data_IF_238855529345
#
_entry.id   IF_238855529345
#
_cell.length_a   1.000
_cell.length_b   1.000
_cell.length_c   1.000
_cell.angle_alpha   90.00
_cell.angle_beta   90.00
_cell.angle_gamma   90.00
#
_symmetry.space_group_name_H-M   'P 1'
#
loop_
_entity.id
_entity.type
_entity.pdbx_description
1 polymer ?
#
# COMPACT_ATOMS: atom_id res chain seq x y z
N UNK A 1 -10.67 -13.10 -7.64
CA UNK A 1 -9.98 -12.20 -7.88
C UNK A 1 -10.37 -11.25 -6.92
N UNK A 2 -9.76 -10.68 -5.73
CA UNK A 2 -10.41 -10.10 -4.43
C UNK A 2 -9.23 -8.75 -4.46
N UNK A 3 -9.89 -7.76 -3.92
CA UNK A 3 -8.42 -6.73 -3.68
C UNK A 3 -8.89 -6.47 -2.07
N UNK A 4 -8.22 -6.45 -1.12
CA UNK A 4 -8.09 -6.16 0.38
C UNK A 4 -7.58 -5.03 0.27
N UNK A 5 -8.41 -4.14 0.94
CA UNK A 5 -8.27 -3.15 1.38
C UNK A 5 -7.34 -3.06 2.84
N UNK A 6 -6.57 -2.37 2.58
CA UNK A 6 -5.48 -2.10 3.69
C UNK A 6 -5.91 -0.43 4.45
N UNK A 7 -5.83 0.23 3.80
CA UNK A 7 -6.52 2.14 3.90
C UNK A 7 -7.46 2.70 3.40
N UNK A 8 -7.85 3.37 3.77
CA UNK A 8 -8.95 4.33 2.90
C UNK A 8 -8.87 5.42 2.95
N UNK A 9 -8.76 6.84 2.26
CA UNK A 9 -9.20 8.24 2.21
C UNK A 9 -10.82 8.23 1.92
N UNK A 10 -10.90 9.81 2.39
CA UNK A 10 -12.29 10.45 2.28
C UNK A 10 -11.37 11.27 1.12
N UNK A 11 -12.69 11.21 -0.25
CA UNK A 11 -12.85 11.74 -1.42
C UNK A 11 -13.44 13.42 -1.16
N UNK A 12 -12.37 14.27 -1.35
CA UNK A 12 -12.56 15.60 -1.32
C UNK A 12 -13.83 15.94 -2.68
N UNK A 13 -14.06 15.24 -3.76
CA UNK A 13 -14.83 15.50 -4.51
C UNK A 13 -16.24 15.30 -4.17
N UNK A 14 -16.19 14.67 -3.46
CA UNK A 14 -17.79 13.53 -3.21
C UNK A 14 -17.77 12.97 -1.87
N UNK A 15 -16.87 13.47 -0.69
CA UNK A 15 -17.04 12.62 0.77
C UNK A 15 -17.02 11.75 0.70
N UNK A 16 -17.06 10.51 0.07
CA UNK A 16 -16.88 9.36 0.03
C UNK A 16 -15.41 8.70 0.38
N UNK A 17 -15.72 7.30 1.14
CA UNK A 17 -14.42 6.53 1.70
C UNK A 17 -14.09 5.44 0.65
N UNK A 18 -12.89 5.87 -0.13
CA UNK A 18 -12.28 4.92 -1.14
C UNK A 18 -10.77 4.11 -0.57
N UNK A 19 -10.66 2.68 -0.89
CA UNK A 19 -9.33 2.05 -0.98
C UNK A 19 -8.12 2.93 -1.14
N UNK A 20 -6.96 3.40 -0.69
CA UNK A 20 -5.78 4.00 -0.88
C UNK A 20 -4.69 3.25 -0.75
N UNK A 21 -4.79 1.82 -0.25
CA UNK A 21 -4.11 0.68 -0.34
C UNK A 21 -4.34 0.11 -0.26
N UNK A 22 -3.94 -1.50 -0.91
CA UNK A 22 -4.61 -2.98 -0.75
C UNK A 22 -3.71 -3.83 -1.17
N UNK A 23 -4.10 -5.03 -1.19
CA UNK A 23 -3.37 -6.05 -1.49
C UNK A 23 -4.65 -7.44 -1.91
N UNK A 24 -3.22 -7.88 -3.04
CA UNK A 24 -4.35 -8.86 -3.69
C UNK A 24 -3.23 -9.90 -4.39
N UNK A 25 -4.67 -11.16 -4.88
CA UNK A 25 -3.38 -12.17 -5.44
C UNK A 25 -3.93 -12.25 -6.48
N UNK A 26 -2.56 -12.44 -7.47
CA UNK A 26 -2.75 -13.10 -9.04
C UNK A 26 -2.23 -14.56 -9.43
N UNK A 27 -2.43 -15.37 -9.45
CA UNK A 27 -1.83 -16.78 -9.68
C UNK A 27 -1.14 -16.98 -8.20
N UNK A 28 0.43 -16.60 -8.37
CA UNK A 28 1.11 -17.10 -7.57
C UNK A 28 1.52 -16.02 -6.96
N UNK A 29 1.64 -14.54 -7.69
CA UNK A 29 2.07 -13.54 -7.62
C UNK A 29 1.33 -12.95 -6.41
N UNK A 30 2.02 -11.98 -5.32
CA UNK A 30 1.32 -11.12 -4.56
C UNK A 30 1.92 -9.89 -5.21
N UNK A 31 0.67 -8.80 -4.92
CA UNK A 31 0.39 -7.48 -5.24
C UNK A 31 -0.08 -6.57 -4.55
N UNK A 32 0.86 -5.72 -4.05
CA UNK A 32 0.44 -4.69 -3.21
C UNK A 32 0.34 -3.13 -4.47
N UNK A 33 -0.78 -2.65 -3.67
CA UNK A 33 -0.89 -1.08 -4.73
C UNK A 33 -1.62 0.02 -3.65
N UNK A 34 -0.85 1.12 -4.29
CA UNK A 34 -1.48 2.37 -3.39
C UNK A 34 -1.63 3.56 -4.20
N UNK A 35 -2.90 4.37 -4.16
CA UNK A 35 -2.95 5.73 -5.28
C UNK A 35 -1.98 6.77 -4.82
N UNK A 36 -1.38 6.76 -3.74
CA UNK A 36 -0.71 7.82 -3.30
C UNK A 36 0.96 7.46 -4.14
N UNK A 37 1.55 8.77 -4.61
CA UNK A 37 2.58 9.12 -5.18
C UNK A 37 2.61 10.14 -6.53
N UNK A 38 2.06 10.94 -6.39
CA UNK A 38 1.92 12.08 -7.02
C UNK A 38 2.69 13.12 -7.17
N UNK A 39 3.22 13.11 -5.60
CA UNK A 39 3.73 14.33 -5.48
C UNK A 39 4.77 13.51 -4.49
N UNK A 40 6.47 15.31 -4.61
CA UNK A 40 7.31 15.21 -4.05
C UNK A 40 7.54 15.00 -2.24
N UNK A 41 6.43 16.07 -2.03
CA UNK A 41 5.56 15.67 -0.64
C UNK A 41 5.45 14.65 -0.11
N UNK A 42 4.51 13.66 -1.01
CA UNK A 42 4.20 12.13 -0.86
C UNK A 42 5.65 11.43 -0.39
N UNK A 43 6.96 11.83 -1.39
CA UNK A 43 8.03 10.55 -0.84
C UNK A 43 8.81 11.07 -0.38
N UNK A 44 8.41 12.75 0.35
CA UNK A 44 9.39 12.89 1.44
C UNK A 44 8.74 12.26 3.10
N UNK A 45 7.72 12.07 2.89
CA UNK A 45 6.79 11.68 4.34
C UNK A 45 7.55 10.25 4.24
N UNK A 46 7.71 10.18 5.53
CA UNK A 46 8.66 8.73 6.00
C UNK A 46 7.34 7.88 6.42
N UNK A 47 6.30 7.85 6.10
CA UNK A 47 5.40 7.60 6.62
C UNK A 47 4.96 6.81 5.51
N UNK A 48 4.49 7.07 4.28
CA UNK A 48 4.13 6.83 2.99
C UNK A 48 5.21 5.49 2.51
N UNK A 49 6.64 6.20 3.04
CA UNK A 49 7.75 5.39 2.12
C UNK A 49 8.12 4.46 2.76
N UNK A 50 7.81 4.13 4.47
CA UNK A 50 8.04 3.31 5.38
C UNK A 50 6.47 1.98 4.58
N UNK A 51 5.26 2.74 4.57
CA UNK A 51 4.07 1.69 3.90
C UNK A 51 4.61 1.34 2.58
N UNK A 52 5.25 1.89 1.56
CA UNK A 52 5.68 1.76 -0.04
C UNK A 52 6.96 0.33 0.58
N UNK A 53 7.92 0.56 1.30
CA UNK A 53 8.70 -0.48 1.79
C UNK A 53 8.12 -1.60 2.04
N UNK A 54 7.33 -1.82 3.20
CA UNK A 54 6.79 -2.49 3.77
C UNK A 54 5.87 -3.59 2.25
N UNK A 55 5.50 -2.92 2.56
CA UNK A 55 4.29 -3.47 0.69
C UNK A 55 5.20 -3.93 -0.40
N UNK A 56 6.22 -3.94 -0.56
CA UNK A 56 6.89 -4.50 -1.70
C UNK A 56 8.01 -5.63 -0.98
N UNK A 57 8.00 -5.58 0.85
CA UNK A 57 8.64 -6.53 1.32
C UNK A 57 7.91 -7.48 1.12
N UNK A 58 6.35 -7.67 1.35
CA UNK A 58 5.75 -8.33 1.98
C UNK A 58 5.61 -8.69 -0.57
N UNK A 59 5.36 -8.12 -1.02
CA UNK A 59 5.05 -8.91 -2.42
C UNK A 59 6.24 -9.63 -2.73
N UNK A 60 6.96 -9.41 -2.46
CA UNK A 60 8.24 -10.47 -2.87
C UNK A 60 8.69 -11.44 -1.67
N UNK A 61 7.72 -11.57 -0.67
CA UNK A 61 7.68 -12.31 0.24
C UNK A 61 8.22 -12.58 1.37
N UNK A 62 9.22 -11.49 1.45
CA UNK A 62 10.24 -11.31 2.80
C UNK A 62 9.85 -10.98 4.06
N UNK A 63 8.51 -11.01 4.28
CA UNK A 63 8.07 -10.44 5.59
C UNK A 63 8.70 -11.16 6.59
N UNK A 64 9.38 -12.70 6.56
CA UNK A 64 10.22 -12.57 7.71
C UNK A 64 11.57 -12.06 8.57
N UNK A 65 11.75 -10.76 7.53
CA UNK A 65 12.74 -10.04 7.67
C UNK A 65 12.49 -8.90 8.41
N UNK A 66 11.29 -8.60 8.50
CA UNK A 66 10.50 -6.85 8.78
C UNK A 66 10.39 -7.42 10.91
N UNK A 67 10.08 -8.43 10.95
CA UNK A 67 10.01 -8.82 12.53
C UNK A 67 10.78 -9.05 13.18
N UNK A 68 12.23 -9.09 12.86
CA UNK A 68 13.39 -9.24 13.48
C UNK A 68 14.18 -7.84 14.42
N UNK A 69 13.12 -6.78 14.35
CA UNK A 69 13.46 -5.77 15.59
C UNK A 69 12.32 -5.42 16.21
#
# INVERSE_FOLDING_TARGET
PGATPLATSVSEADGKSYPVAWINGFGKARVFGTTFGHSDATFQDPVFLEMLSRGFLWAVGSDSLVDRH
#
